data_IF_457376722631
#
_entry.id   IF_457376722631
#
_cell.length_a   1.000
_cell.length_b   1.000
_cell.length_c   1.000
_cell.angle_alpha   90.00
_cell.angle_beta   90.00
_cell.angle_gamma   90.00
#
_symmetry.space_group_name_H-M   'P 1'
#
loop_
_entity.id
_entity.type
_entity.pdbx_description
1 polymer ?
#
# COMPACT_ATOMS: atom_id res chain seq x y z
N UNK A 1 -13.35 -20.94 -30.89
CA UNK A 1 -12.51 -21.33 -31.68
C UNK A 1 -11.17 -21.10 -31.07
N UNK A 2 -9.72 -22.30 -31.27
CA UNK A 2 -8.97 -21.80 -30.39
C UNK A 2 -7.55 -21.62 -31.55
N UNK A 3 -6.99 -20.24 -30.68
CA UNK A 3 -6.13 -19.42 -32.10
C UNK A 3 -4.20 -19.49 -31.13
N UNK A 4 -4.08 -20.38 -31.37
CA UNK A 4 -2.25 -21.18 -31.03
C UNK A 4 -1.47 -20.22 -31.10
N UNK A 5 -1.84 -18.78 -32.34
CA UNK A 5 -0.84 -18.32 -32.72
C UNK A 5 -0.63 -16.75 -32.08
N UNK A 6 -1.39 -16.84 -31.09
CA UNK A 6 -1.26 -15.60 -30.24
C UNK A 6 -0.05 -15.43 -29.62
N UNK A 7 0.41 -14.69 -29.17
CA UNK A 7 1.69 -14.37 -28.19
C UNK A 7 1.50 -15.06 -26.70
N UNK A 8 1.64 -15.34 -26.19
CA UNK A 8 1.09 -15.45 -24.67
C UNK A 8 1.56 -14.16 -23.76
N UNK A 9 0.25 -13.64 -24.10
CA UNK A 9 0.50 -12.18 -23.03
C UNK A 9 0.29 -12.46 -21.85
N UNK A 10 1.69 -12.31 -21.37
CA UNK A 10 1.76 -11.78 -20.01
C UNK A 10 0.48 -11.11 -19.20
N UNK A 11 0.25 -11.36 -18.23
CA UNK A 11 -0.80 -10.44 -17.70
C UNK A 11 -0.28 -8.94 -17.72
N UNK A 12 -1.09 -7.86 -18.13
CA UNK A 12 -0.63 -6.55 -18.02
C UNK A 12 -0.51 -6.25 -16.29
N UNK A 13 0.52 -5.65 -16.34
CA UNK A 13 0.36 -5.13 -15.10
C UNK A 13 0.01 -3.52 -14.99
N UNK A 14 -0.95 -3.30 -14.18
CA UNK A 14 -1.31 -1.16 -13.87
C UNK A 14 -0.23 -1.40 -13.28
N UNK A 15 0.80 -0.21 -12.99
CA UNK A 15 1.73 0.51 -12.38
C UNK A 15 1.40 1.29 -12.49
N UNK A 16 0.92 2.49 -11.26
CA UNK A 16 1.50 3.56 -10.70
C UNK A 16 1.87 4.48 -9.73
N UNK A 17 2.49 5.41 -9.84
CA UNK A 17 3.39 6.21 -9.32
C UNK A 17 2.18 7.56 -8.21
N UNK A 18 2.34 7.14 -6.95
CA UNK A 18 1.58 7.92 -5.85
C UNK A 18 2.46 8.37 -5.00
N UNK A 19 1.84 8.93 -3.74
CA UNK A 19 2.40 9.49 -2.34
C UNK A 19 1.64 8.31 -1.46
N UNK A 20 2.00 8.06 -1.12
CA UNK A 20 1.03 7.53 0.81
C UNK A 20 0.26 8.08 0.87
N UNK A 21 -0.06 9.12 0.88
CA UNK A 21 -1.77 9.84 0.91
C UNK A 21 -2.28 9.63 -0.65
N UNK A 22 -1.80 9.97 -1.31
CA UNK A 22 -2.99 9.39 -2.88
C UNK A 22 -3.25 8.00 -2.52
N UNK A 23 -2.33 6.75 -1.92
CA UNK A 23 -2.52 5.51 -1.46
C UNK A 23 -3.77 5.38 -0.72
N UNK A 24 -3.90 6.43 0.12
CA UNK A 24 -4.91 6.03 1.31
C UNK A 24 -5.80 6.52 0.84
N UNK A 25 -6.10 7.84 -0.32
CA UNK A 25 -7.46 8.36 -0.75
C UNK A 25 -7.69 7.46 -1.87
N UNK A 26 -7.05 6.63 -2.28
CA UNK A 26 -7.27 5.50 -3.19
C UNK A 26 -8.35 4.64 -2.38
N UNK A 27 -7.53 3.93 -1.51
CA UNK A 27 -8.48 3.06 -0.59
C UNK A 27 -9.72 3.53 -0.18
N UNK A 28 -9.88 4.61 0.41
CA UNK A 28 -11.32 4.85 0.53
C UNK A 28 -12.33 5.24 -0.33
N UNK A 29 -11.37 4.62 -1.82
CA UNK A 29 -12.86 4.61 -2.95
C UNK A 29 -13.15 3.22 -2.92
N UNK A 30 -12.84 2.65 -1.88
CA UNK A 30 -12.98 1.04 -2.39
C UNK A 30 -14.65 0.46 -1.64
N UNK A 31 -15.31 0.17 -2.47
CA UNK A 31 -16.45 -0.29 -2.27
C UNK A 31 -17.08 -1.00 -1.27
N UNK A 32 -15.80 -2.10 -1.05
CA UNK A 32 -15.98 -3.00 0.21
C UNK A 32 -15.51 -2.29 1.79
N UNK A 33 -14.81 -1.19 1.86
CA UNK A 33 -14.66 0.16 2.55
C UNK A 33 -16.37 0.56 2.79
N UNK A 34 -16.87 1.28 2.10
CA UNK A 34 -18.29 1.43 2.10
C UNK A 34 -18.70 0.98 3.30
N UNK A 35 -19.11 -0.32 2.54
CA UNK A 35 -19.88 -1.52 2.92
C UNK A 35 -19.34 -1.90 4.36
N UNK A 36 -17.99 -2.30 5.01
CA UNK A 36 -17.94 -2.30 5.94
C UNK A 36 -18.20 -1.19 6.63
N UNK A 37 -18.25 0.08 6.77
CA UNK A 37 -18.52 1.00 7.37
C UNK A 37 -20.10 1.33 7.81
N UNK A 38 -20.71 1.29 6.95
CA UNK A 38 -22.42 1.04 6.94
C UNK A 38 -23.01 -0.26 8.23
N UNK A 39 -21.97 -0.78 7.58
CA UNK A 39 -22.20 -2.55 8.87
C UNK A 39 -21.83 -2.20 10.57
N UNK A 40 -20.63 -1.35 10.34
CA UNK A 40 -19.41 -0.94 11.37
C UNK A 40 -19.49 0.75 11.85
N UNK A 41 -20.34 1.34 11.96
CA UNK A 41 -20.13 2.70 11.68
C UNK A 41 -18.94 3.57 13.29
N UNK A 42 -19.05 2.24 14.04
CA UNK A 42 -18.22 2.75 15.38
C UNK A 42 -16.69 2.90 15.25
N UNK A 43 -16.39 2.01 13.70
CA UNK A 43 -15.38 2.04 13.37
C UNK A 43 -14.34 3.05 13.32
N UNK A 44 -15.07 4.20 12.96
CA UNK A 44 -14.08 5.35 12.70
C UNK A 44 -13.97 5.97 13.98
N UNK A 45 -14.35 5.94 15.25
CA UNK A 45 -14.15 6.15 16.68
C UNK A 45 -13.22 5.56 17.36
N UNK A 46 -12.46 4.37 16.33
CA UNK A 46 -11.70 3.96 16.66
C UNK A 46 -9.86 4.54 17.25
N UNK A 47 -9.45 4.76 18.42
CA UNK A 47 -8.07 5.32 18.70
C UNK A 47 -7.16 5.13 17.59
N UNK A 48 -7.28 4.26 16.84
CA UNK A 48 -6.25 4.07 15.53
C UNK A 48 -6.92 4.76 14.25
N UNK A 49 -7.90 5.02 14.50
CA UNK A 49 -8.46 5.94 13.29
C UNK A 49 -9.44 4.46 12.61
N UNK A 50 -10.09 4.99 11.80
CA UNK A 50 -10.99 3.90 10.90
C UNK A 50 -10.03 2.46 10.07
N UNK A 51 -10.44 1.71 9.36
CA UNK A 51 -9.69 0.37 9.27
C UNK A 51 -9.28 1.12 8.10
N UNK A 52 -8.95 2.08 7.42
CA UNK A 52 -8.50 2.02 6.16
C UNK A 52 -7.31 3.10 6.92
N UNK A 53 -7.29 3.49 8.12
CA UNK A 53 -6.23 4.36 8.46
C UNK A 53 -5.13 3.19 9.11
N UNK A 54 -6.03 2.43 9.57
CA UNK A 54 -5.22 1.25 10.52
C UNK A 54 -4.74 0.00 9.61
N UNK A 55 -5.07 0.00 8.14
CA UNK A 55 -4.50 -1.04 7.44
C UNK A 55 -3.61 -0.51 6.81
N UNK A 56 -3.48 0.94 6.66
CA UNK A 56 -2.59 1.84 5.45
C UNK A 56 -1.31 1.90 6.55
N UNK A 57 -0.94 2.47 7.68
CA UNK A 57 -0.40 2.15 8.96
C UNK A 57 0.53 1.11 8.76
N UNK A 58 -0.24 0.00 9.10
CA UNK A 58 0.08 -1.49 8.70
C UNK A 58 1.13 -1.61 7.98
N UNK A 59 0.84 -1.55 6.47
CA UNK A 59 1.23 -1.63 5.12
C UNK A 59 2.52 -0.74 5.04
N UNK A 60 2.65 0.82 5.27
CA UNK A 60 3.75 1.21 5.38
C UNK A 60 4.89 0.31 6.05
N UNK A 61 4.05 0.21 7.28
CA UNK A 61 5.73 -0.43 8.14
C UNK A 61 6.06 -1.76 8.05
N UNK A 62 5.51 -2.52 7.01
CA UNK A 62 5.48 -3.84 6.28
C UNK A 62 6.55 -3.41 5.09
N UNK A 63 6.11 -2.42 4.43
CA UNK A 63 7.37 -1.86 3.17
C UNK A 63 8.38 -1.77 3.58
N UNK A 64 8.69 -0.65 4.60
CA UNK A 64 9.86 -0.11 4.94
C UNK A 64 10.58 -1.55 5.50
N UNK A 65 10.00 -2.57 6.24
CA UNK A 65 11.01 -3.52 6.83
C UNK A 65 11.11 -4.74 5.24
N UNK A 66 10.24 -4.58 4.69
CA UNK A 66 10.68 -5.73 3.50
C UNK A 66 12.12 -5.00 2.76
N UNK A 67 12.27 -3.55 2.76
CA UNK A 67 13.16 -2.63 1.97
C UNK A 67 14.51 -2.68 2.70
N UNK A 68 14.68 -2.36 4.17
CA UNK A 68 15.44 -2.80 4.87
C UNK A 68 15.95 -3.76 4.48
N UNK A 69 15.17 -4.98 4.89
CA UNK A 69 15.49 -6.72 4.37
C UNK A 69 16.19 -7.02 3.09
N UNK A 70 16.27 -5.93 2.18
CA UNK A 70 16.01 -6.37 0.88
C UNK A 70 17.94 -5.56 0.37
N UNK A 71 18.45 -5.12 1.69
CA UNK A 71 19.47 -3.78 1.81
C UNK A 71 20.67 -4.63 2.16
N UNK A 72 20.60 -5.98 3.47
CA UNK A 72 21.28 -6.64 4.10
C UNK A 72 22.18 -7.42 3.56
N UNK A 73 22.94 -7.34 2.05
CA UNK A 73 23.77 -8.31 2.09
C UNK A 73 24.93 -7.50 1.93
N UNK A 74 25.44 -7.06 2.59
CA UNK A 74 26.30 -6.23 2.74
C UNK A 74 27.38 -6.14 4.30
N UNK A 75 28.28 -6.06 4.49
CA UNK A 75 29.46 -5.76 5.41
C UNK A 75 30.18 -4.38 5.53
N UNK A 76 29.24 -3.87 6.88
CA UNK A 76 30.05 -2.75 7.77
C UNK A 76 28.91 -2.21 8.65
N UNK A 77 29.90 -2.19 10.04
CA UNK A 77 29.44 -1.83 11.36
C UNK A 77 29.41 0.02 10.79
N UNK A 78 28.53 0.34 10.46
CA UNK A 78 28.55 2.03 10.70
C UNK A 78 27.37 2.49 11.36
N UNK A 79 27.76 3.04 12.58
CA UNK A 79 26.94 3.78 13.57
C UNK A 79 25.40 4.50 12.44
N UNK A 80 24.10 4.44 12.43
CA UNK A 80 23.65 4.78 11.67
C UNK A 80 23.39 5.97 12.78
N UNK A 81 24.15 7.31 12.99
CA UNK A 81 23.99 8.18 13.80
C UNK A 81 22.61 9.05 13.12
N UNK A 82 21.75 8.89 13.48
CA UNK A 82 20.93 10.44 13.58
C UNK A 82 19.57 10.00 12.26
N UNK A 83 18.68 8.99 12.15
CA UNK A 83 17.41 9.27 11.77
C UNK A 83 16.44 8.56 12.97
N UNK A 84 15.69 10.00 13.66
CA UNK A 84 15.27 9.87 14.50
C UNK A 84 13.54 8.48 14.16
N UNK A 85 13.73 7.40 14.58
CA UNK A 85 13.23 6.36 14.13
C UNK A 85 11.33 7.06 14.71
N UNK A 86 10.53 7.13 13.42
CA UNK A 86 8.86 6.73 13.24
C UNK A 86 8.38 6.32 15.09
N UNK A 87 8.83 6.00 15.46
CA UNK A 87 9.10 5.40 17.18
C UNK A 87 8.21 6.54 18.05
N UNK A 88 8.94 7.77 17.61
CA UNK A 88 8.76 8.84 19.03
C UNK A 88 6.93 9.28 18.39
N UNK A 89 6.12 8.70 18.69
CA UNK A 89 5.22 9.46 18.48
C UNK A 89 3.72 8.36 17.81
N UNK A 90 4.09 7.03 17.89
CA UNK A 90 3.22 6.49 17.28
C UNK A 90 3.11 4.68 18.42
N UNK A 91 1.54 5.20 18.87
CA UNK A 91 1.56 4.18 20.07
C UNK A 91 1.59 2.97 19.61
N UNK A 92 1.74 1.90 20.38
CA UNK A 92 1.48 0.21 20.32
C UNK A 92 -0.06 -0.05 19.17
N UNK A 93 -0.77 1.01 18.90
CA UNK A 93 -2.26 0.91 18.59
C UNK A 93 -2.12 2.15 17.25
N UNK A 94 -1.19 2.59 16.88
CA UNK A 94 -0.70 3.40 15.71
C UNK A 94 -1.34 5.14 16.08
N UNK A 95 -1.10 5.43 16.81
CA UNK A 95 -1.22 6.65 17.58
C UNK A 95 -0.17 7.73 17.43
N UNK A 96 -0.50 8.85 16.52
CA UNK A 96 0.18 10.15 16.25
C UNK A 96 0.47 10.77 15.17
N UNK A 97 1.11 11.72 14.85
CA UNK A 97 1.49 12.40 13.54
C UNK A 97 2.15 11.74 12.89
N UNK A 98 1.52 12.08 11.76
CA UNK A 98 1.68 11.27 10.32
C UNK A 98 3.02 11.79 9.56
N UNK A 99 4.27 11.14 9.89
CA UNK A 99 5.36 11.65 9.22
C UNK A 99 5.66 10.85 7.42
N UNK A 100 5.84 12.06 6.56
CA UNK A 100 6.46 11.35 5.45
C UNK A 100 5.08 10.62 4.70
N UNK A 101 3.66 11.60 4.78
CA UNK A 101 2.78 11.47 3.70
C UNK A 101 2.88 11.63 2.45
N UNK A 102 3.93 12.39 1.79
CA UNK A 102 4.33 12.61 0.51
C UNK A 102 5.53 12.09 0.28
N UNK A 103 5.77 11.24 0.85
CA UNK A 103 6.71 10.07 0.30
C UNK A 103 6.31 9.24 -1.18
N UNK A 104 6.28 9.39 -1.74
CA UNK A 104 6.30 7.89 -3.49
C UNK A 104 6.22 6.54 -3.06
N UNK A 105 5.22 6.36 -3.60
CA UNK A 105 5.61 4.94 -3.67
C UNK A 105 4.83 4.49 -5.14
N UNK A 106 5.16 3.32 -5.52
CA UNK A 106 4.59 2.57 -6.84
C UNK A 106 3.99 1.50 -6.02
N UNK A 107 2.88 1.45 -6.79
CA UNK A 107 1.50 0.36 -7.22
C UNK A 107 1.17 -0.54 -8.16
N UNK A 108 1.59 -1.57 -7.96
CA UNK A 108 1.06 -2.72 -8.86
C UNK A 108 -0.21 -3.06 -8.87
N UNK A 109 -1.10 -3.42 -9.84
CA UNK A 109 -2.61 -4.38 -9.76
C UNK A 109 -2.67 -5.78 -11.00
N UNK A 110 -2.83 -6.49 -10.18
CA UNK A 110 -2.65 -7.60 -11.46
C UNK A 110 -4.29 -7.07 -12.63
N UNK A 111 -4.10 -6.81 -14.11
CA UNK A 111 -5.21 -6.19 -15.02
C UNK A 111 -5.65 -7.50 -15.75
N UNK A 112 -6.90 -7.72 -15.84
CA UNK A 112 -6.91 -8.87 -16.77
C UNK A 112 -7.91 -7.80 -17.82
N UNK A 113 -7.16 -8.36 -19.29
CA UNK A 113 -8.10 -7.63 -20.58
C UNK A 113 -8.55 -8.78 -21.29
N UNK A 114 -9.94 -7.97 -22.10
CA UNK A 114 -10.33 -9.39 -22.82
C UNK A 114 -11.02 -8.20 -24.10
N UNK A 115 -9.72 -8.60 -25.29
CA UNK A 115 -10.06 -8.03 -26.28
C UNK A 115 -11.18 -8.88 -27.06
N UNK A 116 -12.09 -8.32 -28.15
CA UNK A 116 -12.43 -9.20 -29.47
C UNK A 116 -12.77 -7.60 -30.61
N UNK A 117 -12.91 -8.66 -31.61
CA UNK A 117 -12.84 -8.14 -32.78
C UNK A 117 -14.36 -8.17 -33.42
N UNK A 118 -15.51 -7.31 -33.57
CA UNK A 118 -16.58 -7.24 -34.20
C UNK A 118 -16.71 -7.36 -35.25
N UNK A 119 -17.30 -8.55 -35.65
CA UNK A 119 -17.65 -9.21 -37.13
C UNK A 119 -18.78 -8.03 -37.64
#
# INVERSE_FOLDING_TARGET
EYHPALPNPRPPILRKHTTWAGLLAYLRTFSGLHTFHERFPTDASNPGGGLEERFWRRLRREAKVAEGATEGEGEGEDMIEGEKGWEEGVGAEGEGPMVGEDEEVVIEWPLAMILARKV
#
